data_IF_239056513893
#
_entry.id   IF_239056513893
#
_cell.length_a   1.000
_cell.length_b   1.000
_cell.length_c   1.000
_cell.angle_alpha   90.00
_cell.angle_beta   90.00
_cell.angle_gamma   90.00
#
_symmetry.space_group_name_H-M   'P 1'
#
loop_
_entity.id
_entity.type
_entity.pdbx_description
1 polymer ?
#
# COMPACT_ATOMS: atom_id res chain seq x y z
N UNK A 1 10.08 7.44 -19.91
CA UNK A 1 9.43 6.61 -18.64
C UNK A 1 10.43 6.16 -17.55
N UNK A 2 9.55 6.75 -16.73
CA UNK A 2 10.75 6.25 -15.07
C UNK A 2 10.70 4.70 -14.87
N UNK A 3 11.54 4.62 -14.28
CA UNK A 3 12.07 3.01 -13.69
C UNK A 3 11.15 2.95 -12.24
N UNK A 4 10.12 2.26 -12.04
CA UNK A 4 9.61 2.10 -10.93
C UNK A 4 10.42 1.32 -10.07
N UNK A 5 10.98 1.81 -8.84
CA UNK A 5 11.52 1.38 -7.99
C UNK A 5 11.00 1.57 -6.40
N UNK A 6 11.07 0.74 -5.93
CA UNK A 6 10.81 0.85 -4.64
C UNK A 6 10.61 -1.02 -3.48
N UNK A 7 10.49 -1.26 -2.15
CA UNK A 7 10.19 -2.55 -1.61
C UNK A 7 9.58 -3.63 -2.36
N UNK A 8 8.31 -2.70 -2.68
CA UNK A 8 7.44 -3.47 -3.11
C UNK A 8 7.33 -3.73 -4.56
N UNK A 9 8.37 -3.22 -5.25
CA UNK A 9 8.56 -3.62 -6.68
C UNK A 9 9.61 -4.72 -6.51
N UNK A 10 10.49 -4.75 -5.59
CA UNK A 10 11.83 -5.97 -5.51
C UNK A 10 10.98 -7.16 -5.41
N UNK A 11 10.31 -7.00 -4.30
CA UNK A 11 9.34 -8.49 -3.44
C UNK A 11 8.23 -8.82 -4.86
N UNK A 12 7.70 -8.06 -5.33
CA UNK A 12 6.99 -8.67 -6.50
C UNK A 12 7.64 -9.63 -7.93
N UNK A 13 9.27 -8.38 -8.09
CA UNK A 13 10.16 -8.93 -9.33
C UNK A 13 10.61 -10.58 -8.62
N UNK A 14 10.77 -10.58 -7.16
CA UNK A 14 11.31 -11.63 -6.67
C UNK A 14 9.95 -12.56 -6.47
N UNK A 15 9.10 -12.36 -6.22
CA UNK A 15 7.99 -13.42 -6.28
C UNK A 15 7.25 -14.06 -8.04
N UNK A 16 7.62 -13.13 -8.34
CA UNK A 16 7.41 -13.22 -10.06
C UNK A 16 8.72 -14.79 -10.66
N UNK A 17 9.68 -13.90 -10.19
CA UNK A 17 10.97 -14.83 -10.48
C UNK A 17 10.91 -16.45 -9.64
N UNK A 18 10.45 -16.40 -8.24
CA UNK A 18 10.20 -17.75 -7.48
C UNK A 18 8.83 -18.53 -8.52
N UNK A 19 7.51 -18.04 -8.85
CA UNK A 19 7.09 -18.80 -9.53
C UNK A 19 7.03 -19.44 -11.20
N UNK A 20 8.36 -18.45 -11.36
CA UNK A 20 8.73 -19.37 -13.23
C UNK A 20 9.08 -18.05 -14.26
N UNK A 21 9.65 -18.26 -14.99
CA UNK A 21 9.35 -17.24 -15.77
C UNK A 21 8.80 -16.39 -16.34
N UNK A 22 8.19 -15.76 -15.01
CA UNK A 22 7.32 -14.98 -15.49
C UNK A 22 7.96 -13.42 -15.66
N UNK A 23 7.26 -12.75 -17.13
CA UNK A 23 7.38 -11.49 -17.31
C UNK A 23 7.06 -10.64 -16.41
N UNK A 24 7.76 -10.01 -15.41
CA UNK A 24 7.42 -9.01 -14.36
C UNK A 24 7.30 -7.59 -15.60
N UNK A 25 5.63 -7.02 -15.67
CA UNK A 25 5.06 -6.01 -16.36
C UNK A 25 4.56 -4.88 -15.24
N UNK A 26 5.37 -3.72 -14.98
CA UNK A 26 4.22 -2.81 -14.21
C UNK A 26 3.75 -2.42 -15.19
N UNK A 27 2.17 -1.71 -14.39
CA UNK A 27 1.07 -1.02 -15.00
C UNK A 27 0.67 0.31 -14.02
N UNK A 28 1.27 1.18 -14.85
CA UNK A 28 1.13 2.57 -14.21
C UNK A 28 -0.80 2.81 -13.55
N UNK A 29 -1.38 2.22 -12.19
CA UNK A 29 -2.91 2.53 -11.80
C UNK A 29 -2.64 3.88 -11.17
N UNK A 30 -3.86 4.65 -10.90
CA UNK A 30 -3.97 5.54 -10.32
C UNK A 30 -4.90 4.27 -8.68
N UNK A 31 -4.97 4.78 -7.50
CA UNK A 31 -5.25 4.21 -6.47
C UNK A 31 -6.29 3.35 -6.56
N UNK A 32 -7.19 3.94 -6.86
CA UNK A 32 -9.16 3.84 -7.02
C UNK A 32 -8.94 2.51 -8.00
N UNK A 33 -8.45 2.10 -8.74
CA UNK A 33 -8.26 1.19 -9.70
C UNK A 33 -7.72 0.07 -9.24
N UNK A 34 -6.93 0.19 -8.46
CA UNK A 34 -5.97 -1.25 -7.66
C UNK A 34 -6.82 -2.45 -7.57
N UNK A 35 -8.60 -2.43 -7.23
CA UNK A 35 -8.98 -3.67 -6.96
C UNK A 35 -10.22 -3.91 -8.22
N UNK A 36 -10.11 -2.78 -8.78
CA UNK A 36 -11.14 -3.06 -9.96
C UNK A 36 -10.29 -3.48 -11.03
N UNK A 37 -9.19 -4.04 -11.18
CA UNK A 37 -8.23 -4.06 -12.20
C UNK A 37 -7.83 -5.71 -12.13
N UNK A 38 -7.77 -6.03 -10.41
CA UNK A 38 -7.85 -7.26 -10.26
C UNK A 38 -8.88 -8.44 -10.38
N UNK A 39 -10.35 -7.41 -10.43
CA UNK A 39 -11.15 -8.26 -10.91
C UNK A 39 -11.40 -8.68 -12.05
N UNK A 40 -11.20 -7.34 -12.83
CA UNK A 40 -11.10 -7.24 -14.05
C UNK A 40 -10.41 -8.16 -15.04
N UNK A 41 -9.33 -8.60 -14.42
CA UNK A 41 -8.04 -9.50 -14.83
C UNK A 41 -7.18 -8.61 -15.46
N UNK A 42 -6.71 -7.14 -15.63
CA UNK A 42 -6.21 -6.16 -15.87
C UNK A 42 -4.35 -6.25 -15.44
N UNK A 43 -4.53 -7.54 -14.45
CA UNK A 43 -3.29 -7.72 -14.08
C UNK A 43 -3.30 -8.53 -12.90
N UNK A 44 -2.61 -9.20 -12.42
CA UNK A 44 -2.42 -10.34 -11.38
C UNK A 44 -2.20 -10.31 -10.57
N UNK A 45 -1.51 -9.48 -10.06
CA UNK A 45 -0.89 -8.65 -8.45
C UNK A 45 -1.30 -7.16 -8.09
N UNK A 46 -1.36 -6.93 -6.71
CA UNK A 46 -0.96 -5.51 -6.16
C UNK A 46 -0.13 -5.09 -5.04
N UNK A 47 0.51 -4.82 -4.59
CA UNK A 47 1.02 -4.16 -3.82
C UNK A 47 0.89 -2.78 -3.13
N UNK A 48 0.76 -2.90 -1.54
CA UNK A 48 0.94 -1.41 -1.45
C UNK A 48 -0.60 -1.19 -0.61
N UNK A 49 -1.46 -2.50 -0.78
CA UNK A 49 -3.06 -2.06 0.13
C UNK A 49 -2.96 -2.98 1.15
N UNK A 50 -3.60 -2.24 1.73
CA UNK A 50 -4.06 -2.61 3.19
C UNK A 50 -4.84 -3.34 3.10
N UNK A 51 -5.01 -4.40 3.93
CA UNK A 51 -6.22 -5.12 4.31
C UNK A 51 -7.17 -4.78 4.95
N UNK A 52 -8.58 -4.91 4.63
CA UNK A 52 -9.76 -4.68 5.46
C UNK A 52 -10.88 -6.18 4.60
N UNK A 53 -11.96 -6.01 5.71
CA UNK A 53 -13.24 -6.97 5.58
C UNK A 53 -13.69 -6.01 4.25
N UNK A 54 -13.47 -5.64 3.81
CA UNK A 54 -14.74 -4.89 2.56
C UNK A 54 -13.67 -5.33 1.43
N UNK A 55 -12.17 -4.98 1.12
CA UNK A 55 -11.59 -5.41 0.28
C UNK A 55 -11.31 -7.15 -0.02
N UNK A 56 -11.39 -8.29 0.99
CA UNK A 56 -12.09 -9.05 0.98
C UNK A 56 -12.82 -9.84 0.45
N UNK A 57 -13.89 -9.40 0.45
CA UNK A 57 -14.61 -9.52 -0.61
C UNK A 57 -14.72 -9.58 -2.31
N UNK A 58 -13.92 -8.83 -2.11
CA UNK A 58 -13.65 -8.12 -3.86
C UNK A 58 -12.56 -9.08 -4.44
N UNK A 59 -11.39 -9.51 -3.28
CA UNK A 59 -10.06 -10.18 -3.97
C UNK A 59 -9.82 -11.12 -2.82
N UNK A 60 -8.16 -11.70 -3.11
CA UNK A 60 -7.64 -12.23 -2.12
C UNK A 60 -6.42 -11.76 -1.76
N UNK A 61 -6.20 -11.82 -0.28
CA UNK A 61 -4.74 -11.29 0.30
C UNK A 61 -4.28 -12.28 0.49
N UNK A 62 -2.82 -11.77 0.35
CA UNK A 62 -1.67 -13.25 0.52
C UNK A 62 -1.13 -13.04 2.42
N UNK A 63 -0.56 -13.74 2.84
CA UNK A 63 -0.04 -13.30 4.04
C UNK A 63 0.45 -11.79 4.19
N UNK A 64 0.14 -10.86 5.31
CA UNK A 64 0.71 -9.58 5.30
C UNK A 64 2.11 -9.44 4.93
N UNK A 65 2.68 -8.70 4.34
CA UNK A 65 4.38 -8.20 4.18
C UNK A 65 4.30 -7.37 4.95
N UNK A 66 3.30 -6.12 5.69
CA UNK A 66 3.69 -5.23 6.18
C UNK A 66 2.64 -5.23 7.16
N UNK A 67 2.90 -4.79 8.41
CA UNK A 67 2.46 -4.04 9.44
C UNK A 67 2.78 -2.71 9.84
N UNK A 68 1.77 -1.76 9.46
CA UNK A 68 1.83 -0.18 9.41
C UNK A 68 1.16 0.23 10.13
N UNK A 69 1.19 0.93 11.43
CA UNK A 69 0.34 1.73 12.41
C UNK A 69 0.59 2.73 11.91
N UNK A 70 -1.00 4.00 12.32
CA UNK A 70 -0.64 4.98 11.88
C UNK A 70 0.00 6.03 12.44
N UNK A 71 0.47 7.00 12.09
CA UNK A 71 1.21 7.97 12.77
C UNK A 71 0.52 9.53 12.45
N UNK A 72 1.30 10.21 13.18
CA UNK A 72 1.05 11.70 13.41
C UNK A 72 2.34 12.53 12.97
N UNK A 73 2.68 13.22 12.21
CA UNK A 73 3.56 13.83 11.77
C UNK A 73 3.04 15.42 12.18
N UNK A 74 4.18 15.38 12.96
CA UNK A 74 4.57 16.79 13.82
C UNK A 74 5.15 17.79 13.30
N UNK A 75 5.27 19.38 13.08
CA UNK A 75 6.32 20.32 12.86
C UNK A 75 7.06 19.87 13.75
N UNK A 76 8.86 19.88 13.01
CA UNK A 76 10.15 20.39 13.78
C UNK A 76 9.31 20.94 15.51
N UNK A 77 10.03 20.38 16.49
CA UNK A 77 10.17 20.90 17.70
C UNK A 77 8.85 20.55 18.31
N UNK A 78 7.79 19.78 17.72
CA UNK A 78 6.58 19.89 18.44
C UNK A 78 5.85 21.43 18.59
N UNK A 79 5.64 22.18 18.43
CA UNK A 79 5.17 23.83 18.78
C UNK A 79 3.96 23.75 19.07
N UNK A 80 3.11 22.25 18.97
CA UNK A 80 1.79 22.63 19.77
C UNK A 80 1.73 21.40 20.58
N UNK A 81 2.94 21.00 21.13
CA UNK A 81 2.55 19.76 22.09
C UNK A 81 2.09 18.63 21.81
N UNK A 82 1.93 17.86 20.49
CA UNK A 82 1.04 17.01 20.19
C UNK A 82 1.56 15.62 20.97
N UNK A 83 1.24 14.73 21.37
CA UNK A 83 1.63 13.74 21.48
C UNK A 83 1.05 12.19 21.16
N UNK A 84 -0.12 13.08 20.23
CA UNK A 84 -0.65 12.20 19.64
C UNK A 84 -2.75 12.23 19.13
N UNK A 85 -3.40 11.67 18.78
CA UNK A 85 -4.62 11.52 17.87
C UNK A 85 -5.28 12.55 18.45
N UNK A 86 -5.49 11.93 19.96
CA UNK A 86 -6.30 12.47 21.45
C UNK A 86 -6.03 13.69 21.74
N UNK A 87 -4.44 14.48 21.74
CA UNK A 87 -3.89 15.83 21.83
C UNK A 87 -4.24 16.62 21.01
N UNK A 88 -4.29 16.06 19.62
CA UNK A 88 -4.79 16.54 17.99
C UNK A 88 -6.28 17.05 18.61
N UNK A 89 -7.35 15.73 18.55
CA UNK A 89 -8.71 16.64 18.91
C UNK A 89 -9.19 17.22 20.02
N UNK A 90 -8.43 17.47 20.79
CA UNK A 90 -8.36 18.35 21.84
C UNK A 90 -8.10 19.95 21.55
N UNK A 91 -7.07 19.90 20.66
CA UNK A 91 -6.39 21.68 20.08
C UNK A 91 -7.45 22.53 19.57
N UNK A 92 -7.32 23.32 20.17
CA UNK A 92 -8.30 24.08 19.66
C UNK A 92 -8.04 25.00 17.81
N UNK A 93 -8.97 25.02 17.30
CA UNK A 93 -8.56 25.17 15.65
C UNK A 93 -8.08 26.55 15.48
#
# INVERSE_FOLDING_TARGET
MGLVVGCDVELAKRICQMLGPCAFSPVEAEFAELLPGLVDNRWDMTTGLFISDERKRLVEFTRPIWSLPDGLMVAKNNPLGLEGYRSLARHPS
#
